data_IF_542177964404
#
_entry.id   IF_542177964404
#
_cell.length_a   1.000
_cell.length_b   1.000
_cell.length_c   1.000
_cell.angle_alpha   90.00
_cell.angle_beta   90.00
_cell.angle_gamma   90.00
#
_symmetry.space_group_name_H-M   'P 1'
#
loop_
_entity.id
_entity.type
_entity.pdbx_description
1 polymer ?
#
# COMPACT_ATOMS: atom_id res chain seq x y z
N UNK A 1 17.45 -25.46 26.83
CA UNK A 1 15.85 -25.99 27.35
C UNK A 1 15.59 -24.47 27.90
N UNK A 2 14.93 -23.64 27.66
CA UNK A 2 14.78 -22.79 28.82
C UNK A 2 12.93 -22.62 28.45
N UNK A 3 12.34 -23.31 30.12
CA UNK A 3 10.76 -23.56 30.52
C UNK A 3 10.55 -22.48 31.09
N UNK A 4 9.99 -21.42 30.90
CA UNK A 4 9.24 -20.85 32.01
C UNK A 4 7.96 -21.68 32.84
N UNK A 5 7.43 -21.11 33.61
CA UNK A 5 6.56 -21.38 34.27
C UNK A 5 5.66 -20.37 34.87
N UNK A 6 4.33 -19.80 34.48
CA UNK A 6 3.47 -18.93 34.81
C UNK A 6 1.91 -19.10 34.61
N UNK A 7 1.55 -19.14 35.79
CA UNK A 7 0.38 -19.21 35.83
C UNK A 7 -0.35 -20.71 35.08
N UNK A 8 0.13 -21.27 35.66
CA UNK A 8 -0.19 -23.19 35.39
C UNK A 8 -0.09 -23.43 33.46
N UNK A 9 0.36 -22.66 32.63
CA UNK A 9 0.34 -22.59 31.28
C UNK A 9 1.98 -23.62 31.16
N UNK A 10 2.06 -24.49 30.48
CA UNK A 10 3.16 -24.84 30.39
C UNK A 10 3.88 -24.97 29.13
N UNK A 11 4.46 -23.49 28.97
CA UNK A 11 5.35 -22.66 27.45
C UNK A 11 6.71 -24.42 27.29
N UNK A 12 6.63 -24.89 26.13
CA UNK A 12 7.51 -26.09 25.52
C UNK A 12 7.69 -25.09 24.53
N UNK A 13 9.65 -24.63 24.18
CA UNK A 13 10.39 -24.55 23.66
C UNK A 13 10.18 -25.54 22.99
N UNK A 14 9.27 -26.52 21.58
CA UNK A 14 10.04 -27.55 20.84
C UNK A 14 11.03 -26.98 20.36
N UNK A 15 12.27 -27.44 20.19
CA UNK A 15 13.39 -27.56 19.33
C UNK A 15 13.40 -27.48 17.94
N UNK A 16 12.05 -27.96 17.43
CA UNK A 16 12.09 -28.17 16.11
C UNK A 16 12.09 -26.84 14.96
N UNK A 17 13.22 -26.40 15.27
CA UNK A 17 13.55 -25.40 13.99
C UNK A 17 13.05 -25.59 12.81
N UNK A 18 12.24 -25.90 12.36
CA UNK A 18 11.79 -26.54 11.10
C UNK A 18 11.04 -25.92 10.52
N UNK A 19 10.57 -24.63 11.51
CA UNK A 19 9.53 -22.98 10.85
C UNK A 19 10.24 -22.66 9.82
N UNK A 20 9.72 -22.34 8.72
CA UNK A 20 10.39 -21.63 7.45
C UNK A 20 9.95 -20.51 7.62
N UNK A 21 9.06 -19.67 8.15
CA UNK A 21 8.76 -18.46 8.54
C UNK A 21 7.31 -17.92 8.10
N UNK A 22 7.00 -17.10 8.21
CA UNK A 22 5.54 -16.29 7.40
C UNK A 22 5.36 -16.55 6.05
N UNK A 23 4.15 -17.19 5.33
CA UNK A 23 4.52 -17.17 3.93
C UNK A 23 5.31 -18.47 3.36
N UNK A 24 5.85 -19.63 4.49
CA UNK A 24 6.74 -20.03 3.48
C UNK A 24 7.98 -19.59 3.99
N UNK A 25 8.22 -18.62 5.13
CA UNK A 25 9.24 -18.38 4.43
C UNK A 25 9.72 -17.16 3.35
N UNK A 26 8.77 -16.52 2.46
CA UNK A 26 8.71 -15.59 1.76
C UNK A 26 9.50 -14.24 2.52
N UNK A 27 8.24 -13.96 3.26
CA UNK A 27 8.16 -12.65 3.70
C UNK A 27 8.70 -12.74 5.33
N UNK A 28 9.84 -12.40 5.10
CA UNK A 28 11.08 -12.33 5.95
C UNK A 28 12.14 -11.16 5.89
N UNK A 29 13.00 -11.05 6.94
CA UNK A 29 13.93 -9.88 6.99
C UNK A 29 15.67 -10.62 7.18
N UNK A 30 15.70 -11.79 6.49
CA UNK A 30 17.00 -12.71 6.68
C UNK A 30 17.75 -12.01 6.02
N UNK A 31 17.28 -12.21 4.52
CA UNK A 31 18.11 -12.01 3.21
C UNK A 31 17.52 -10.68 2.63
N UNK A 32 18.58 -9.35 2.15
CA UNK A 32 18.06 -8.27 1.20
C UNK A 32 17.41 -8.08 0.42
N UNK A 33 17.20 -9.09 -0.62
CA UNK A 33 16.41 -9.49 -1.51
C UNK A 33 15.12 -9.68 -1.25
N UNK A 34 14.90 -10.24 -0.24
CA UNK A 34 13.28 -11.33 0.58
C UNK A 34 13.03 -9.89 1.26
N UNK A 35 13.73 -8.68 1.97
CA UNK A 35 13.40 -7.80 2.85
C UNK A 35 13.16 -6.59 1.52
N UNK A 36 13.31 -6.57 0.55
CA UNK A 36 13.01 -5.80 -0.52
C UNK A 36 11.66 -6.44 -0.94
N UNK A 37 11.71 -7.47 -1.65
CA UNK A 37 10.23 -7.96 -1.77
C UNK A 37 8.89 -7.88 -0.82
N UNK A 38 9.21 -7.84 0.88
CA UNK A 38 8.40 -7.46 1.51
C UNK A 38 7.94 -6.15 1.42
N UNK A 39 9.34 -5.46 1.83
CA UNK A 39 9.11 -3.71 1.63
C UNK A 39 8.02 -3.54 0.43
N UNK A 40 8.19 -3.89 -0.68
CA UNK A 40 7.60 -3.54 -1.93
C UNK A 40 5.91 -4.41 -2.05
N UNK A 41 5.45 -5.41 -0.94
CA UNK A 41 4.34 -5.89 -0.85
C UNK A 41 3.81 -4.89 0.05
N UNK A 42 4.22 -4.80 1.33
CA UNK A 42 3.96 -3.56 1.99
C UNK A 42 3.56 -1.92 1.61
N UNK A 43 4.64 -1.52 0.55
CA UNK A 43 4.41 -0.18 0.22
C UNK A 43 2.71 -0.44 -1.02
N UNK A 44 2.94 -1.60 -1.13
CA UNK A 44 1.61 -1.84 -2.48
C UNK A 44 0.53 -1.91 -1.76
N UNK A 45 0.22 -1.54 -0.17
CA UNK A 45 -0.84 -1.36 0.54
C UNK A 45 -1.83 -2.90 0.65
N UNK A 46 -0.94 -4.02 0.23
CA UNK A 46 -1.74 -5.30 0.43
C UNK A 46 -0.66 -6.57 1.17
N UNK A 47 -1.58 -7.00 2.52
CA UNK A 47 -1.07 -7.83 3.55
C UNK A 47 0.19 -6.91 4.37
N UNK A 48 0.33 -5.36 4.31
CA UNK A 48 1.44 -4.88 5.52
C UNK A 48 0.83 -5.04 6.20
N UNK A 49 -0.51 -4.76 7.05
CA UNK A 49 -1.06 -5.16 8.52
C UNK A 49 -1.03 -6.35 9.20
N UNK A 50 -0.75 -7.85 8.35
CA UNK A 50 -0.84 -9.40 8.58
C UNK A 50 1.06 -9.05 8.97
N UNK A 51 2.06 -8.55 7.73
CA UNK A 51 3.16 -8.69 8.10
C UNK A 51 3.74 -8.37 9.39
N UNK A 52 2.95 -6.53 9.36
CA UNK A 52 3.17 -5.82 10.83
C UNK A 52 2.76 -7.19 12.21
N UNK A 53 1.52 -7.22 12.02
CA UNK A 53 1.19 -8.13 13.22
C UNK A 53 2.51 -9.60 13.23
N UNK A 54 2.75 -10.29 12.34
CA UNK A 54 3.73 -11.23 12.39
C UNK A 54 4.85 -10.84 13.14
N UNK A 55 5.49 -9.14 12.77
CA UNK A 55 6.43 -8.63 13.29
C UNK A 55 6.48 -8.51 15.44
N UNK A 56 4.89 -8.15 14.91
CA UNK A 56 4.82 -8.04 16.90
C UNK A 56 4.79 -9.16 17.40
N UNK A 57 4.38 -10.58 17.08
CA UNK A 57 4.32 -11.49 17.69
C UNK A 57 5.84 -11.75 17.79
N UNK A 58 6.68 -11.41 16.94
CA UNK A 58 8.40 -11.80 17.32
C UNK A 58 9.22 -11.06 17.88
N UNK A 59 9.16 -9.63 18.12
CA UNK A 59 9.72 -8.85 18.80
C UNK A 59 8.92 -8.05 20.05
N UNK A 60 7.10 -7.89 19.59
CA UNK A 60 6.15 -6.84 20.81
C UNK A 60 6.01 -5.97 19.94
N UNK A 61 4.95 -5.53 20.47
CA UNK A 61 3.76 -4.44 20.07
C UNK A 61 4.61 -3.14 19.71
N UNK A 62 5.14 -2.69 20.81
CA UNK A 62 5.52 -1.25 21.40
C UNK A 62 6.42 -0.24 19.74
N UNK A 63 7.10 -0.99 19.23
CA UNK A 63 7.58 -0.20 18.68
C UNK A 63 7.28 -1.01 17.11
N UNK A 64 7.35 -1.76 16.12
CA UNK A 64 6.47 -2.00 15.05
C UNK A 64 6.06 -1.02 14.25
N UNK A 65 5.17 -1.16 14.97
CA UNK A 65 4.11 -0.07 14.25
C UNK A 65 4.73 1.35 13.57
N UNK A 66 5.34 2.03 14.39
CA UNK A 66 6.10 3.82 13.79
C UNK A 66 6.73 3.12 12.54
N UNK A 67 7.60 1.84 12.09
CA UNK A 67 8.09 1.50 11.02
C UNK A 67 7.59 1.43 9.86
N UNK A 68 6.40 0.39 10.18
CA UNK A 68 5.19 0.05 9.13
C UNK A 68 4.34 0.74 9.07
N UNK A 69 3.88 1.99 9.74
CA UNK A 69 2.88 3.01 9.23
C UNK A 69 3.59 4.32 8.72
N UNK A 70 5.18 4.56 8.85
CA UNK A 70 5.88 5.61 8.40
C UNK A 70 6.27 5.02 7.10
N UNK A 71 6.37 3.78 6.59
CA UNK A 71 6.86 2.83 5.31
C UNK A 71 5.97 2.98 4.35
N UNK A 72 4.45 2.83 5.04
CA UNK A 72 3.30 2.56 4.01
C UNK A 72 2.79 4.46 4.08
N UNK A 73 2.84 5.16 4.70
CA UNK A 73 2.65 6.60 4.84
C UNK A 73 3.99 7.36 3.03
N UNK A 74 4.76 6.82 3.64
CA UNK A 74 5.85 7.71 3.05
C UNK A 74 6.59 7.05 1.22
N UNK A 75 6.09 5.71 1.43
CA UNK A 75 6.22 5.12 0.41
C UNK A 75 4.99 4.69 -0.91
N UNK A 76 4.08 4.57 0.06
CA UNK A 76 2.63 4.81 -0.46
C UNK A 76 2.38 6.07 -1.38
N UNK A 77 2.30 6.93 -0.66
CA UNK A 77 2.45 8.87 -1.06
C UNK A 77 3.93 8.55 -2.43
N UNK A 78 5.01 8.41 -2.24
CA UNK A 78 5.92 8.45 -3.07
C UNK A 78 5.23 7.70 -4.74
N UNK A 79 5.11 6.36 -4.20
CA UNK A 79 4.71 5.64 -5.54
C UNK A 79 3.45 6.17 -6.51
N UNK A 80 2.53 6.58 -5.81
CA UNK A 80 1.46 7.22 -5.92
C UNK A 80 1.71 8.79 -6.53
N UNK A 81 2.68 9.20 -6.10
CA UNK A 81 2.71 10.55 -6.62
C UNK A 81 3.50 10.77 -8.01
N UNK A 82 4.65 9.49 -7.79
CA UNK A 82 5.21 9.31 -8.89
C UNK A 82 4.33 8.54 -10.65
N UNK A 83 3.58 7.95 -9.78
CA UNK A 83 2.36 7.35 -11.21
C UNK A 83 1.95 8.59 -11.59
N UNK A 84 1.63 9.14 -10.72
CA UNK A 84 0.45 10.50 -11.17
C UNK A 84 1.45 11.55 -12.04
N UNK A 85 2.68 11.54 -11.73
CA UNK A 85 3.45 12.90 -12.14
C UNK A 85 3.75 12.09 -13.94
N UNK A 86 4.19 10.65 -13.88
CA UNK A 86 4.43 10.07 -15.00
C UNK A 86 3.30 10.34 -15.87
N UNK A 87 1.83 9.98 -15.59
CA UNK A 87 0.83 9.97 -16.02
C UNK A 87 0.24 11.79 -16.94
N UNK A 88 1.09 12.34 -15.93
CA UNK A 88 0.62 14.10 -16.34
C UNK A 88 1.32 14.15 -17.33
N UNK A 89 2.73 14.08 -17.46
CA UNK A 89 3.95 14.31 -18.30
C UNK A 89 3.26 13.57 -19.71
N UNK A 90 2.82 12.43 -19.74
CA UNK A 90 2.64 11.57 -21.15
C UNK A 90 1.11 12.27 -21.67
N UNK A 91 0.68 13.75 -20.93
CA UNK A 91 -0.09 13.90 -22.11
C UNK A 91 -2.12 13.24 -21.44
N UNK A 92 -1.79 12.54 -20.92
CA UNK A 92 -2.71 11.85 -20.61
C UNK A 92 -4.27 12.39 -19.40
N UNK A 93 -3.44 12.43 -18.99
CA UNK A 93 -4.14 13.87 -17.69
C UNK A 93 -4.81 15.50 -18.41
N UNK A 94 -3.75 15.70 -19.63
CA UNK A 94 -4.33 16.28 -20.20
C UNK A 94 -5.07 16.89 -21.12
N UNK A 95 -5.30 15.75 -22.07
CA UNK A 95 -6.62 15.50 -22.75
C UNK A 95 -7.95 14.88 -21.84
N UNK A 96 -7.76 14.53 -20.25
CA UNK A 96 -8.91 14.49 -19.85
C UNK A 96 -9.83 16.04 -18.83
N UNK A 97 -8.36 16.52 -18.01
CA UNK A 97 -8.67 17.85 -18.04
C UNK A 97 -9.65 18.67 -18.68
N UNK A 98 -8.87 18.61 -19.82
CA UNK A 98 -9.87 19.62 -21.45
C UNK A 98 -11.04 18.88 -21.49
N UNK A 99 -11.71 17.87 -21.32
CA UNK A 99 -12.76 17.43 -21.85
C UNK A 99 -13.63 17.94 -20.53
N UNK A 100 -13.01 17.75 -19.33
CA UNK A 100 -13.97 18.26 -18.16
C UNK A 100 -14.23 20.01 -18.19
N UNK A 101 -13.52 20.43 -18.50
CA UNK A 101 -13.78 21.81 -19.54
C UNK A 101 -14.99 22.43 -20.47
N UNK A 102 -15.45 20.78 -20.81
CA UNK A 102 -16.61 20.85 -21.90
C UNK A 102 -17.82 21.82 -21.21
N UNK A 103 -18.47 23.08 -21.24
CA UNK A 103 -19.43 22.97 -20.77
C UNK A 103 -20.39 22.62 -21.72
N UNK A 104 -21.41 22.35 -20.59
CA UNK A 104 -22.86 21.81 -21.74
C UNK A 104 -23.12 22.48 -22.68
N UNK A 105 -23.47 22.02 -23.76
CA UNK A 105 -24.35 22.80 -24.86
C UNK A 105 -25.95 23.40 -24.34
N UNK A 106 -25.73 24.57 -23.78
CA UNK A 106 -27.16 24.98 -23.68
C UNK A 106 -28.08 25.09 -25.12
N UNK A 107 -28.79 24.19 -24.97
CA UNK A 107 -29.29 23.62 -26.23
C UNK A 107 -30.50 24.87 -26.62
N UNK A 108 -31.02 25.95 -25.74
CA UNK A 108 -32.23 26.77 -25.57
C UNK A 108 -31.81 28.01 -26.64
N UNK A 109 -30.77 27.75 -26.73
CA UNK A 109 -29.81 29.36 -26.97
C UNK A 109 -29.41 29.51 -28.34
N UNK A 110 -30.01 28.20 -28.82
CA UNK A 110 -29.27 27.88 -30.25
C UNK A 110 -30.49 28.70 -31.55
N UNK A 111 -31.60 28.79 -30.82
CA UNK A 111 -32.64 28.57 -31.55
C UNK A 111 -33.18 30.45 -32.07
N UNK A 112 -32.87 31.11 -31.11
CA UNK A 112 -32.48 32.44 -31.82
C UNK A 112 -31.90 33.20 -32.10
N UNK A 113 -30.69 32.49 -32.88
CA UNK A 113 -29.94 32.99 -33.85
C UNK A 113 -30.69 32.71 -35.18
N UNK A 114 -31.23 31.19 -35.18
CA UNK A 114 -31.54 31.19 -36.56
C UNK A 114 -32.55 31.65 -36.98
N UNK A 115 -33.03 32.26 -36.34
CA UNK A 115 -34.66 33.16 -36.55
C UNK A 115 -34.17 34.25 -37.00
N UNK A 116 -33.30 35.16 -37.17
CA UNK A 116 -32.65 36.82 -37.86
C UNK A 116 -31.92 35.98 -38.48
N UNK A 117 -31.41 34.86 -39.27
CA UNK A 117 -30.57 34.99 -40.31
C UNK A 117 -31.88 34.02 -41.70
N UNK A 118 -33.10 33.73 -41.37
CA UNK A 118 -34.37 33.30 -42.26
C UNK A 118 -34.97 34.20 -43.53
#
# INVERSE_FOLDING_TARGET
MAAGHYEGVQWICTSNTSWQGPNNGITNFDNFGLAMLTVFQCVSLEGWTDVMYWVNDAVGREWPWIYFVTLVILGSFFVLNLVLGVLSGSGYLDWINQAEDIEPVNDDEQEDEQQFNG
#
